data_IF_851733639047
#
_entry.id   IF_851733639047
#
_cell.length_a   1.000
_cell.length_b   1.000
_cell.length_c   1.000
_cell.angle_alpha   90.00
_cell.angle_beta   90.00
_cell.angle_gamma   90.00
#
_symmetry.space_group_name_H-M   'P 1'
#
loop_
_entity.id
_entity.type
_entity.pdbx_description
1 polymer ?
#
# COMPACT_ATOMS: atom_id res chain seq x y z
N UNK A 1 -8.05 4.00 3.43
CA UNK A 1 -8.45 3.21 4.51
C UNK A 1 -7.92 2.54 4.44
N UNK A 2 -7.21 2.20 5.68
CA UNK A 2 -6.08 1.51 5.47
C UNK A 2 -6.57 -0.04 6.26
N UNK A 3 -5.33 -1.03 5.27
CA UNK A 3 -5.15 -2.44 5.45
C UNK A 3 -4.00 -2.78 6.67
N UNK A 4 -3.50 -1.88 6.87
CA UNK A 4 -2.56 -2.03 8.12
C UNK A 4 -2.73 -1.50 9.45
N UNK A 5 -2.39 -2.08 10.49
CA UNK A 5 -2.74 -1.00 11.95
C UNK A 5 -1.64 -2.51 13.36
N UNK A 6 -2.20 -1.74 14.22
CA UNK A 6 -1.22 -2.34 15.25
C UNK A 6 -2.15 -2.56 16.46
N UNK A 7 -2.48 -4.10 16.60
CA UNK A 7 -3.10 -4.68 17.75
C UNK A 7 -2.26 -4.96 18.43
N UNK A 8 -2.51 -4.80 19.69
CA UNK A 8 -1.73 -4.38 20.76
C UNK A 8 -0.15 -4.41 21.20
N UNK A 9 0.19 -3.86 19.91
CA UNK A 9 1.83 -3.65 19.82
C UNK A 9 2.51 -4.57 18.44
N UNK A 10 1.07 -5.59 17.97
CA UNK A 10 1.25 -6.18 16.90
C UNK A 10 1.05 -6.11 15.65
N UNK A 11 1.95 -5.96 14.83
CA UNK A 11 1.39 -5.32 13.56
C UNK A 11 0.77 -6.45 12.81
N UNK A 12 -0.33 -6.11 12.32
CA UNK A 12 -1.96 -7.43 11.62
C UNK A 12 -2.35 -6.24 10.46
N UNK A 13 -2.80 -7.34 9.30
CA UNK A 13 -2.97 -6.76 7.88
C UNK A 13 -4.61 -7.22 7.90
N UNK A 14 -5.68 -6.52 7.47
CA UNK A 14 -6.50 -6.92 7.54
C UNK A 14 -6.84 -7.90 6.20
N UNK A 15 -6.06 -7.99 5.33
CA UNK A 15 -6.03 -9.20 3.84
C UNK A 15 -5.75 -10.90 4.29
N UNK A 16 -5.19 -11.12 5.56
CA UNK A 16 -4.55 -12.02 6.40
C UNK A 16 -5.57 -12.67 7.16
N UNK A 17 -6.99 -11.80 7.58
CA UNK A 17 -8.00 -12.27 8.60
C UNK A 17 -8.91 -12.89 7.64
N UNK A 18 -9.19 -14.04 7.83
CA UNK A 18 -10.52 -14.94 7.54
C UNK A 18 -11.75 -14.09 8.18
N UNK A 19 -12.79 -14.50 7.56
CA UNK A 19 -13.78 -13.41 7.80
C UNK A 19 -14.16 -14.13 9.42
N UNK A 20 -14.44 -15.35 10.04
CA UNK A 20 -14.31 -15.32 11.16
C UNK A 20 -13.59 -14.92 12.15
N UNK A 21 -12.52 -14.62 11.96
CA UNK A 21 -11.62 -14.09 12.99
C UNK A 21 -11.63 -12.29 12.41
N UNK A 22 -11.84 -11.91 11.96
CA UNK A 22 -12.18 -10.29 11.44
C UNK A 22 -13.28 -10.27 12.54
N UNK A 23 -14.38 -11.26 12.48
CA UNK A 23 -15.73 -11.18 13.15
C UNK A 23 -15.47 -11.30 14.47
N UNK A 24 -14.24 -12.15 14.91
CA UNK A 24 -13.71 -11.88 16.43
C UNK A 24 -12.72 -10.72 17.02
N UNK A 25 -12.60 -9.73 15.77
CA UNK A 25 -12.14 -9.09 15.85
C UNK A 25 -12.87 -7.63 15.92
N UNK A 26 -13.78 -7.95 15.35
CA UNK A 26 -15.39 -6.46 15.41
C UNK A 26 -15.45 -6.93 16.94
N UNK A 27 -15.62 -7.87 17.48
CA UNK A 27 -16.32 -7.99 19.35
C UNK A 27 -15.43 -7.52 20.00
N UNK A 28 -13.91 -7.86 19.69
CA UNK A 28 -13.23 -7.56 20.88
C UNK A 28 -12.34 -6.13 20.49
N UNK A 29 -12.40 -5.21 19.48
CA UNK A 29 -11.66 -4.42 19.31
C UNK A 29 -11.64 -3.29 20.35
N UNK A 30 -12.47 -3.07 21.05
CA UNK A 30 -13.09 -2.17 21.89
C UNK A 30 -12.20 -2.06 23.55
N UNK A 31 -11.49 -3.52 23.73
CA UNK A 31 -10.72 -3.83 24.63
C UNK A 31 -9.07 -3.94 24.14
N UNK A 32 -9.19 -3.26 23.30
CA UNK A 32 -7.85 -3.75 22.71
C UNK A 32 -7.43 -2.52 22.12
N UNK A 33 -5.84 -2.24 22.37
CA UNK A 33 -4.74 -1.26 21.82
C UNK A 33 -5.31 -1.38 19.81
N UNK A 34 -6.04 -0.87 19.27
CA UNK A 34 -6.10 -0.98 17.80
C UNK A 34 -5.09 0.34 17.35
N UNK A 35 -4.16 0.39 16.35
CA UNK A 35 -3.95 1.76 15.97
C UNK A 35 -4.00 1.71 14.47
N UNK A 36 -3.83 2.72 13.62
CA UNK A 36 -2.82 2.81 12.61
C UNK A 36 -1.74 2.81 12.80
N UNK A 37 -0.80 2.77 11.66
CA UNK A 37 0.48 2.21 11.69
C UNK A 37 0.96 3.26 11.35
N UNK A 38 0.66 4.20 10.69
CA UNK A 38 1.80 6.37 10.19
C UNK A 38 1.26 6.82 11.08
N UNK A 39 -0.04 7.01 11.76
CA UNK A 39 -0.56 8.61 12.61
C UNK A 39 -0.82 7.95 13.67
N UNK A 40 -1.16 6.75 14.24
CA UNK A 40 -0.92 5.99 16.09
C UNK A 40 -2.55 6.38 16.08
N UNK A 41 -3.31 6.89 15.60
CA UNK A 41 -4.83 7.09 15.97
C UNK A 41 -5.37 5.70 16.14
N UNK A 42 -6.58 5.71 17.27
CA UNK A 42 -7.00 4.54 17.21
C UNK A 42 -8.09 4.29 15.64
N UNK A 43 -8.11 2.92 15.25
CA UNK A 43 -8.67 2.29 14.67
C UNK A 43 -9.97 1.10 14.80
N UNK A 44 -11.23 1.44 13.46
CA UNK A 44 -11.96 0.58 14.05
C UNK A 44 -12.27 -0.91 12.72
N UNK A 45 -11.98 -1.98 13.00
CA UNK A 45 -12.25 -3.11 11.97
C UNK A 45 -13.64 -2.72 11.30
N UNK A 46 -13.57 -2.28 9.86
CA UNK A 46 -14.32 -2.46 9.06
C UNK A 46 -14.76 -3.18 7.80
N UNK A 47 -15.74 -3.82 6.90
CA UNK A 47 -15.88 -4.08 5.76
C UNK A 47 -16.50 -3.52 4.73
N UNK A 48 -16.30 -3.09 3.62
CA UNK A 48 -16.99 -3.08 2.32
C UNK A 48 -17.98 -3.42 1.86
N UNK A 49 -19.14 -3.05 1.33
CA UNK A 49 -19.96 -4.09 0.87
C UNK A 49 -19.83 -5.19 0.04
N UNK A 50 -18.69 -5.12 -0.70
CA UNK A 50 -18.48 -6.47 -0.92
C UNK A 50 -17.37 -6.68 -0.65
N UNK A 51 -16.94 -6.91 0.27
CA UNK A 51 -16.51 -8.36 1.56
C UNK A 51 -14.64 -8.00 1.65
N UNK A 52 -14.44 -6.65 1.33
CA UNK A 52 -12.95 -6.47 1.90
C UNK A 52 -13.18 -5.24 2.79
N UNK A 53 -11.83 -6.05 3.43
CA UNK A 53 -11.90 -5.70 5.23
C UNK A 53 -10.99 -4.58 5.09
N UNK A 54 -11.19 -3.55 6.01
CA UNK A 54 -10.27 -2.46 6.28
C UNK A 54 -10.19 -1.76 7.94
N UNK A 55 -9.65 -1.15 7.96
CA UNK A 55 -9.17 -0.06 9.04
C UNK A 55 -9.58 1.31 9.55
N UNK A 56 -10.73 1.47 9.75
CA UNK A 56 -11.14 3.19 9.58
C UNK A 56 -10.44 3.58 10.68
N UNK A 57 -10.38 5.35 10.68
CA UNK A 57 -10.25 6.26 11.86
C UNK A 57 -11.52 6.04 12.80
N UNK A 58 -11.38 5.74 13.83
CA UNK A 58 -12.53 5.80 14.98
C UNK A 58 -13.13 7.68 15.21
N UNK A 59 -12.50 8.42 14.68
CA UNK A 59 -12.66 9.74 14.57
C UNK A 59 -12.11 10.32 13.42
N UNK A 60 -12.89 11.78 13.14
CA UNK A 60 -12.35 12.25 11.99
C UNK A 60 -10.90 13.20 13.25
N UNK A 61 -10.25 13.28 12.44
CA UNK A 61 -9.09 14.79 12.99
C UNK A 61 -8.17 14.72 12.21
N UNK A 62 -6.57 14.81 12.64
CA UNK A 62 -5.32 15.98 11.32
C UNK A 62 -5.10 14.67 10.77
N UNK A 63 -5.27 13.71 10.69
CA UNK A 63 -4.51 12.79 9.82
C UNK A 63 -4.62 13.10 8.10
N UNK A 64 -3.73 13.42 7.83
CA UNK A 64 -3.49 14.49 6.44
C UNK A 64 -3.58 13.41 5.40
N UNK A 65 -3.62 12.39 5.86
CA UNK A 65 -3.79 10.73 4.33
C UNK A 65 -4.78 10.97 3.45
N UNK A 66 -4.45 11.30 2.18
CA UNK A 66 -5.98 11.25 1.27
C UNK A 66 -6.98 10.16 1.63
N UNK A 67 -8.33 10.40 1.38
CA UNK A 67 -9.02 9.24 1.77
C UNK A 67 -9.28 8.39 0.64
N UNK A 68 -8.72 7.33 0.72
CA UNK A 68 -8.92 6.09 -0.31
C UNK A 68 -10.48 5.54 -0.38
N UNK A 69 -10.60 5.16 -1.74
CA UNK A 69 -12.33 4.62 -2.26
C UNK A 69 -12.14 3.46 -2.40
N UNK A 70 -13.33 2.77 -2.10
CA UNK A 70 -13.30 1.39 -2.14
C UNK A 70 -12.68 0.72 -3.01
N UNK A 71 -12.83 1.04 -4.16
CA UNK A 71 -11.99 0.41 -5.75
C UNK A 71 -10.46 0.08 -5.38
N UNK A 72 -9.95 1.36 -4.71
CA UNK A 72 -8.46 1.49 -4.51
C UNK A 72 -8.05 0.52 -3.35
N UNK A 73 -8.93 0.45 -2.60
CA UNK A 73 -8.84 -0.63 -1.65
C UNK A 73 -9.09 -1.97 -1.49
N UNK A 74 -10.05 -2.19 -2.00
CA UNK A 74 -9.96 -3.51 -3.39
C UNK A 74 -8.86 -4.47 -3.98
N UNK A 75 -8.30 -3.35 -5.13
CA UNK A 75 -7.15 -3.53 -5.84
C UNK A 75 -5.87 -3.88 -4.91
N UNK A 76 -5.52 -2.78 -3.69
CA UNK A 76 -4.37 -2.68 -2.74
C UNK A 76 -4.73 -4.53 -1.90
N UNK A 77 -6.28 -4.68 -1.53
CA UNK A 77 -5.72 -6.21 -1.11
C UNK A 77 -5.74 -7.09 -1.96
N UNK A 78 -6.17 -7.24 -3.00
CA UNK A 78 -5.77 -8.71 -4.01
C UNK A 78 -4.46 -8.31 -4.51
N UNK A 79 -3.81 -7.19 -4.99
CA UNK A 79 -2.46 -7.59 -4.64
C UNK A 79 -1.42 -8.18 -3.69
N UNK A 80 -2.08 -7.35 -2.18
CA UNK A 80 -1.24 -8.54 -1.17
C UNK A 80 -1.65 -9.47 -1.18
N UNK A 81 -2.91 -10.40 -1.42
CA UNK A 81 -3.14 -11.28 -1.53
C UNK A 81 -2.66 -12.54 -2.61
N UNK A 82 -2.49 -12.11 -3.38
CA UNK A 82 -1.80 -12.94 -4.85
C UNK A 82 -0.49 -13.12 -4.57
N UNK A 83 0.29 -11.65 -3.96
CA UNK A 83 2.06 -11.64 -3.39
C UNK A 83 2.05 -12.83 -2.35
N UNK A 84 1.22 -12.64 -1.23
CA UNK A 84 1.02 -13.07 0.37
C UNK A 84 0.94 -14.91 -0.12
N UNK A 85 0.01 -15.17 -1.28
CA UNK A 85 -0.14 -16.79 -2.31
C UNK A 85 1.17 -17.44 -2.61
N UNK A 86 1.85 -16.59 -3.04
CA UNK A 86 3.57 -17.04 -3.45
C UNK A 86 4.85 -16.79 -2.45
N UNK A 87 4.39 -16.92 -0.93
CA UNK A 87 5.06 -17.09 -0.14
C UNK A 87 5.94 -15.56 0.31
N UNK A 88 5.52 -14.25 -0.85
CA UNK A 88 6.04 -13.40 -0.41
C UNK A 88 5.75 -12.58 0.86
N UNK A 89 6.66 -12.22 1.19
CA UNK A 89 6.38 -11.26 2.89
C UNK A 89 5.69 -9.52 1.96
N UNK A 90 4.48 -9.50 2.41
CA UNK A 90 3.97 -7.74 1.36
C UNK A 90 3.23 -7.22 2.74
N UNK A 91 3.79 -6.19 3.00
CA UNK A 91 3.21 -4.97 3.82
C UNK A 91 2.13 -3.64 3.32
N UNK A 92 1.29 -3.44 3.37
CA UNK A 92 0.39 -2.45 2.92
C UNK A 92 0.85 -1.29 4.07
N UNK A 93 1.03 0.22 3.58
CA UNK A 93 0.77 0.84 4.23
C UNK A 93 2.25 1.11 5.12
N UNK A 94 3.33 0.46 4.47
CA UNK A 94 4.68 0.56 4.71
C UNK A 94 5.35 2.05 4.81
N UNK A 95 6.08 2.44 6.57
CA UNK A 95 6.75 3.48 6.53
C UNK A 95 8.29 3.17 6.13
N UNK A 96 8.63 4.02 5.26
CA UNK A 96 9.69 3.68 4.35
C UNK A 96 10.65 5.34 4.94
N UNK A 97 11.70 5.25 4.52
CA UNK A 97 12.47 6.71 4.47
C UNK A 97 13.82 6.73 3.53
N UNK A 98 13.84 7.26 3.00
CA UNK A 98 15.35 7.86 2.26
C UNK A 98 16.51 7.95 2.51
N UNK A 99 17.23 7.70 2.67
CA UNK A 99 19.01 8.28 3.75
C UNK A 99 19.22 9.33 4.13
N UNK A 100 18.07 10.11 3.54
CA UNK A 100 18.05 11.70 3.61
C UNK A 100 17.11 12.04 5.11
N UNK A 101 16.56 10.98 5.33
CA UNK A 101 15.41 10.98 6.24
C UNK A 101 13.98 11.32 5.42
N UNK A 102 13.99 11.55 4.62
CA UNK A 102 12.57 11.70 3.56
C UNK A 102 11.65 10.18 3.54
N UNK A 103 10.41 10.39 4.72
CA UNK A 103 9.88 10.10 4.49
C UNK A 103 8.99 9.40 3.44
N UNK A 104 8.40 8.22 2.90
CA UNK A 104 7.51 7.61 2.29
C UNK A 104 7.18 6.50 2.78
N UNK A 105 5.58 6.14 2.28
CA UNK A 105 4.68 5.12 2.59
C UNK A 105 4.04 4.53 1.13
N UNK A 106 3.58 3.23 1.18
CA UNK A 106 3.35 2.40 -0.06
C UNK A 106 3.15 1.16 0.69
N UNK A 107 2.76 0.28 -0.45
CA UNK A 107 2.58 -1.15 -0.75
C UNK A 107 4.12 -1.55 -0.85
N UNK A 108 4.95 -2.95 0.13
CA UNK A 108 5.99 -2.93 0.16
C UNK A 108 6.16 -4.03 0.30
N UNK A 109 6.76 -4.90 -1.08
CA UNK A 109 7.13 -6.75 -0.82
C UNK A 109 8.50 -6.61 -0.65
N UNK A 110 8.49 -7.49 0.36
CA UNK A 110 10.05 -8.31 0.36
C UNK A 110 10.41 -9.68 -0.03
N UNK A 111 11.59 -9.92 -0.64
CA UNK A 111 11.97 -10.61 -0.92
C UNK A 111 13.42 -10.51 -1.41
N UNK A 112 14.09 -11.40 -2.19
CA UNK A 112 15.53 -10.84 -2.66
C UNK A 112 15.90 -9.59 -3.17
N UNK A 113 15.12 -8.58 -3.03
CA UNK A 113 14.89 -7.38 -3.67
C UNK A 113 13.23 -6.76 -2.90
N UNK A 114 13.37 -5.42 -2.37
CA UNK A 114 12.52 -4.72 -1.84
C UNK A 114 11.95 -3.74 -2.55
N UNK A 115 10.72 -4.27 -3.19
CA UNK A 115 9.43 -3.50 -4.05
C UNK A 115 9.07 -2.42 -3.60
N UNK A 116 8.19 -1.50 -3.91
CA UNK A 116 7.14 -0.39 -3.49
C UNK A 116 5.83 -0.96 -4.94
N UNK A 117 5.27 -1.07 -4.30
CA UNK A 117 3.75 -1.51 -5.42
C UNK A 117 2.78 -0.47 -4.95
N UNK A 118 2.78 0.79 -6.07
CA UNK A 118 2.19 2.00 -6.22
C UNK A 118 1.31 1.99 -6.79
N UNK A 119 -0.28 2.01 -6.66
CA UNK A 119 -1.63 2.24 -7.18
C UNK A 119 -1.60 4.01 -7.01
N UNK A 120 -2.05 4.08 -8.47
CA UNK A 120 -1.83 5.86 -8.44
C UNK A 120 -3.61 5.54 -9.17
N UNK A 121 -4.62 5.91 -8.49
CA UNK A 121 -6.21 6.11 -8.96
C UNK A 121 -6.25 7.59 -9.30
N UNK A 122 -5.61 8.56 -8.84
CA UNK A 122 -5.77 9.82 -9.28
C UNK A 122 -4.82 10.12 -10.19
N UNK A 123 -5.52 11.26 -10.82
CA UNK A 123 -4.37 12.01 -11.65
C UNK A 123 -2.88 11.93 -11.00
N UNK A 124 -2.05 12.18 -11.85
CA UNK A 124 -0.15 12.41 -11.30
C UNK A 124 0.19 12.61 -12.08
N UNK A 125 1.21 13.68 -12.20
CA UNK A 125 2.08 14.38 -13.62
C UNK A 125 3.34 13.14 -13.16
N UNK A 126 3.58 13.31 -14.83
CA UNK A 126 5.37 12.49 -14.68
C UNK A 126 6.76 13.22 -13.38
N UNK A 127 6.49 14.04 -13.43
CA UNK A 127 7.56 15.14 -12.07
C UNK A 127 7.38 14.56 -11.13
N UNK A 128 6.37 14.22 -10.58
CA UNK A 128 5.56 13.78 -9.39
C UNK A 128 5.78 11.99 -8.76
N UNK A 129 6.01 11.44 -10.33
CA UNK A 129 6.20 10.09 -10.31
C UNK A 129 7.96 9.84 -10.48
N UNK A 130 8.77 10.57 -10.96
CA UNK A 130 9.73 10.51 -11.61
C UNK A 130 10.60 11.06 -9.85
N UNK A 131 10.02 12.16 -9.01
CA UNK A 131 10.52 12.27 -7.48
C UNK A 131 9.97 11.40 -6.95
N UNK A 132 9.00 10.44 -6.44
CA UNK A 132 8.72 9.43 -5.70
C UNK A 132 9.75 8.19 -6.28
N UNK A 133 9.82 7.83 -7.50
CA UNK A 133 10.61 6.69 -8.25
C UNK A 133 12.48 6.92 -7.57
N UNK A 134 12.57 8.27 -7.61
CA UNK A 134 13.99 8.96 -7.19
C UNK A 134 14.21 8.82 -5.74
N UNK A 135 13.18 8.59 -5.24
CA UNK A 135 12.78 8.64 -3.67
C UNK A 135 13.13 6.99 -3.10
N UNK A 136 12.62 6.47 -3.76
CA UNK A 136 12.72 4.49 -3.47
C UNK A 136 13.45 4.10 -4.69
N UNK A 137 14.12 4.66 -5.36
CA UNK A 137 15.69 4.38 -5.59
C UNK A 137 16.97 4.52 -4.56
N UNK A 138 17.02 5.39 -4.61
CA UNK A 138 17.47 6.27 -2.91
C UNK A 138 17.52 5.60 -1.96
N UNK A 139 16.62 4.73 -1.77
CA UNK A 139 16.19 4.09 -0.23
C UNK A 139 16.45 2.67 -0.71
N UNK A 140 16.96 2.31 -1.88
CA UNK A 140 17.08 0.55 -2.57
C UNK A 140 16.23 0.08 -2.45
N UNK A 141 15.01 0.49 -2.91
CA UNK A 141 13.58 0.12 -3.09
C UNK A 141 13.35 0.31 -4.81
N UNK A 142 13.10 -0.79 -5.74
CA UNK A 142 12.47 -0.44 -6.76
C UNK A 142 10.79 -0.68 -6.90
N UNK A 143 10.18 0.26 -7.39
CA UNK A 143 9.32 1.14 -7.63
C UNK A 143 8.49 0.02 -8.96
N UNK A 144 6.70 -0.59 -8.37
CA UNK A 144 6.25 -0.91 -9.57
C UNK A 144 4.98 0.23 -9.63
N UNK A 145 4.88 0.48 -10.79
CA UNK A 145 3.33 1.64 -10.53
C UNK A 145 2.13 1.29 -11.14
N UNK A 146 1.45 0.85 -10.48
CA UNK A 146 -0.13 0.46 -11.34
C UNK A 146 -0.92 1.75 -11.10
N UNK A 147 -1.60 2.48 -12.60
CA UNK A 147 -2.42 3.05 -12.54
C UNK A 147 -3.60 3.23 -13.74
N UNK A 148 -4.43 3.68 -13.37
CA UNK A 148 -5.75 4.04 -14.11
C UNK A 148 -5.71 3.96 -15.40
N UNK A 149 -5.75 3.63 -16.78
CA UNK A 149 -5.81 3.85 -18.43
C UNK A 149 -7.33 4.76 -18.05
N UNK A 150 -7.64 5.64 -19.13
CA UNK A 150 -8.26 6.51 -19.24
C UNK A 150 -9.19 6.28 -20.76
N UNK A 151 -10.27 6.01 -20.87
CA UNK A 151 -10.54 6.11 -22.04
C UNK A 151 -10.51 4.60 -22.86
N UNK A 152 -11.35 4.38 -23.93
CA UNK A 152 -11.88 2.96 -24.65
C UNK A 152 -10.65 3.12 -25.64
N UNK A 153 -8.78 2.93 -25.65
CA UNK A 153 -8.66 2.91 -26.66
C UNK A 153 -6.78 1.79 -26.24
N UNK A 154 -6.56 1.41 -27.36
CA UNK A 154 -5.54 0.54 -27.39
C UNK A 154 -4.63 1.33 -27.10
N UNK A 155 -3.53 1.18 -25.87
CA UNK A 155 -2.69 1.85 -25.01
C UNK A 155 -0.75 0.83 -25.88
N UNK A 156 -0.03 1.20 -25.75
CA UNK A 156 1.30 0.57 -26.07
C UNK A 156 2.22 1.12 -25.19
N UNK A 157 3.34 0.73 -24.96
CA UNK A 157 4.34 1.03 -24.13
C UNK A 157 5.12 2.31 -24.03
N UNK A 158 4.92 3.04 -25.66
CA UNK A 158 5.41 3.83 -25.97
C UNK A 158 4.70 5.30 -25.44
N UNK A 159 3.37 4.80 -24.66
CA UNK A 159 1.93 5.69 -24.35
C UNK A 159 2.61 6.50 -23.27
N UNK A 160 3.93 5.44 -22.31
CA UNK A 160 4.06 5.75 -20.96
C UNK A 160 5.29 6.14 -20.47
N UNK A 161 5.55 7.29 -20.69
CA UNK A 161 6.76 7.62 -20.48
C UNK A 161 7.60 7.25 -19.23
N UNK A 162 6.72 7.58 -18.21
CA UNK A 162 7.22 7.24 -16.77
C UNK A 162 7.71 5.43 -16.70
N UNK A 163 7.38 4.82 -17.59
CA UNK A 163 7.70 3.21 -17.71
C UNK A 163 9.23 3.13 -18.28
N UNK A 164 9.55 4.37 -18.45
CA UNK A 164 11.26 4.05 -19.09
C UNK A 164 12.36 4.48 -18.16
N UNK A 165 11.24 5.05 -17.14
CA UNK A 165 12.50 5.32 -15.87
C UNK A 165 12.40 4.39 -15.01
N UNK A 166 11.75 3.24 -14.60
CA UNK A 166 11.11 2.64 -13.15
C UNK A 166 12.14 1.06 -13.56
N UNK A 167 13.06 0.99 -14.40
CA UNK A 167 13.58 -0.24 -13.91
C UNK A 167 14.99 0.22 -14.29
N UNK A 168 15.99 0.25 -12.89
CA UNK A 168 17.05 0.14 -13.15
C UNK A 168 17.69 -0.94 -13.41
N UNK A 169 18.62 -1.07 -14.59
CA UNK A 169 19.43 -1.90 -14.71
C UNK A 169 20.32 -2.49 -13.58
N UNK A 170 19.70 -3.67 -13.54
CA UNK A 170 20.63 -4.04 -12.45
C UNK A 170 21.65 -4.70 -13.84
N UNK A 171 22.92 -4.13 -13.44
CA UNK A 171 23.68 -4.93 -14.67
C UNK A 171 24.58 -5.97 -13.95
N UNK A 172 23.90 -7.04 -14.26
CA UNK A 172 24.59 -8.31 -14.26
C UNK A 172 25.87 -8.57 -14.29
N UNK A 173 26.57 -7.98 -14.07
CA UNK A 173 28.69 -8.14 -13.66
C UNK A 173 28.76 -9.46 -13.17
N UNK A 174 28.65 -10.59 -14.75
CA UNK A 174 29.06 -11.57 -14.76
C UNK A 174 31.00 -11.28 -14.56
#
# INVERSE_FOLDING_TARGET
>A
MPLRAILDGFDIQAFNYHESDWDKLKKSYKNRSLKVVYCGRSTIPKKIKLGTQYFAHAKRGDCSTAIEIADHIKFKTSIAESVAAQGLEVFTEYPGAAPDGQKWGGMCMKGNAKLAIEIQWSNQTLDEFLRRMERYKRSGVRCLWLFRLRGNRNYKASDFIESRFGCAHVSTSQ
#
